data_IF_736204661057
#
_entry.id   IF_736204661057
#
_cell.length_a   1.000
_cell.length_b   1.000
_cell.length_c   1.000
_cell.angle_alpha   90.00
_cell.angle_beta   90.00
_cell.angle_gamma   90.00
#
_symmetry.space_group_name_H-M   'P 1'
#
loop_
_entity.id
_entity.type
_entity.pdbx_description
1 polymer ?
#
# COMPACT_ATOMS: atom_id res chain seq x y z
N UNK A 1 -36.00 -1.83 21.99
CA UNK A 1 -36.04 -2.22 20.40
C UNK A 1 -34.81 -1.43 19.81
N UNK A 2 -33.70 -2.59 19.77
CA UNK A 2 -32.77 -1.95 19.04
C UNK A 2 -32.40 -1.74 17.94
N UNK A 3 -32.33 -0.47 16.96
CA UNK A 3 -31.77 -0.67 15.49
C UNK A 3 -31.12 -0.72 15.38
N UNK A 4 -30.76 -2.06 14.77
CA UNK A 4 -29.51 -2.61 13.62
C UNK A 4 -28.94 -2.00 12.61
N UNK A 5 -28.09 -1.35 12.97
CA UNK A 5 -27.71 -0.60 11.43
C UNK A 5 -26.62 -1.38 10.80
N UNK A 6 -27.53 -1.70 9.83
CA UNK A 6 -27.37 -2.67 8.19
C UNK A 6 -26.43 -1.56 7.61
N UNK A 7 -24.93 -1.66 7.51
CA UNK A 7 -24.39 -1.46 6.13
C UNK A 7 -24.63 -1.79 5.07
N UNK A 8 -25.53 -0.97 4.03
CA UNK A 8 -25.97 -1.67 2.56
C UNK A 8 -24.90 -0.55 1.47
N UNK A 9 -24.40 -1.28 0.91
CA UNK A 9 -23.38 -0.69 0.05
C UNK A 9 -24.39 -1.05 -0.94
N UNK A 10 -25.58 -0.46 -1.58
CA UNK A 10 -26.64 -0.61 -2.91
C UNK A 10 -26.08 -0.15 -3.63
N UNK A 11 -25.56 -1.36 -4.94
CA UNK A 11 -24.98 -1.12 -6.40
C UNK A 11 -26.61 -1.37 -6.84
N UNK A 12 -26.88 0.19 -7.23
CA UNK A 12 -27.53 -0.06 -8.64
C UNK A 12 -27.61 -0.44 -9.96
N UNK A 13 -27.91 -1.55 -10.58
CA UNK A 13 -27.46 -1.99 -12.00
C UNK A 13 -27.70 -0.87 -12.92
N UNK A 14 -27.01 -0.56 -13.91
CA UNK A 14 -27.28 -0.09 -15.04
C UNK A 14 -27.55 -0.89 -15.86
N UNK A 15 -28.71 -0.45 -16.76
CA UNK A 15 -29.25 -1.52 -18.16
C UNK A 15 -28.24 -2.38 -18.36
N UNK A 16 -28.08 -3.06 -18.75
CA UNK A 16 -27.42 -4.36 -19.45
C UNK A 16 -28.03 -5.67 -19.36
N UNK A 17 -28.75 -6.40 -19.73
CA UNK A 17 -29.28 -7.92 -19.65
C UNK A 17 -28.28 -8.72 -19.21
N UNK A 18 -27.92 -8.96 -18.27
CA UNK A 18 -27.18 -10.11 -17.49
C UNK A 18 -28.42 -10.81 -17.03
N UNK A 19 -27.96 -11.87 -17.73
CA UNK A 19 -29.36 -13.00 -16.73
C UNK A 19 -28.63 -13.68 -15.55
N UNK A 20 -29.12 -13.44 -14.38
CA UNK A 20 -28.77 -13.59 -13.12
C UNK A 20 -29.58 -15.00 -12.59
N UNK A 21 -29.26 -16.15 -13.45
CA UNK A 21 -29.44 -16.92 -12.85
C UNK A 21 -28.64 -17.79 -11.64
N UNK A 22 -28.20 -16.86 -10.71
CA UNK A 22 -27.82 -17.28 -9.78
C UNK A 22 -27.46 -15.88 -8.81
N UNK A 23 -28.49 -15.39 -7.94
CA UNK A 23 -28.41 -14.24 -7.18
C UNK A 23 -27.59 -15.04 -5.80
N UNK A 24 -26.80 -15.14 -5.65
CA UNK A 24 -25.70 -15.40 -4.84
C UNK A 24 -25.64 -13.81 -3.91
N UNK A 25 -25.75 -13.33 -3.04
CA UNK A 25 -25.47 -11.58 -2.91
C UNK A 25 -23.68 -11.52 -2.61
N UNK A 26 -23.35 -10.56 -3.58
CA UNK A 26 -22.17 -9.85 -3.10
C UNK A 26 -21.65 -9.71 -2.30
N UNK A 27 -22.69 -9.77 -1.15
CA UNK A 27 -22.24 -9.61 0.46
C UNK A 27 -22.47 -11.01 1.05
N UNK A 28 -23.57 -12.12 0.78
CA UNK A 28 -23.55 -13.08 1.43
C UNK A 28 -22.89 -14.47 0.82
N UNK A 29 -21.53 -14.37 0.35
CA UNK A 29 -20.62 -15.43 0.04
C UNK A 29 -19.61 -15.48 0.35
N UNK A 30 -19.11 -16.59 0.66
CA UNK A 30 -17.52 -16.52 1.04
C UNK A 30 -16.52 -16.04 0.53
N UNK A 31 -15.71 -15.84 1.11
CA UNK A 31 -14.71 -14.52 1.18
C UNK A 31 -13.87 -15.21 -0.22
N UNK A 32 -12.91 -14.82 -1.20
CA UNK A 32 -12.59 -15.44 -2.53
C UNK A 32 -11.19 -15.71 -1.90
N UNK A 33 -10.32 -16.64 -2.52
CA UNK A 33 -9.50 -17.45 -1.90
C UNK A 33 -7.93 -16.70 -2.00
N UNK A 34 -7.87 -15.72 -2.58
CA UNK A 34 -6.88 -14.67 -3.07
C UNK A 34 -7.17 -13.85 -1.51
N UNK A 35 -8.03 -13.06 -1.41
CA UNK A 35 -8.34 -12.36 -0.52
C UNK A 35 -8.08 -12.67 0.39
N UNK A 36 -8.63 -13.84 1.25
CA UNK A 36 -8.55 -14.62 2.06
C UNK A 36 -7.45 -14.64 2.88
N UNK A 37 -5.89 -15.32 1.77
CA UNK A 37 -4.94 -15.81 2.01
C UNK A 37 -4.31 -14.36 2.12
N UNK A 38 -4.58 -13.21 1.75
CA UNK A 38 -3.97 -12.28 1.72
C UNK A 38 -4.19 -11.46 3.14
N UNK A 39 -5.35 -11.60 4.17
CA UNK A 39 -5.64 -11.23 4.83
C UNK A 39 -5.07 -12.44 6.15
N UNK A 40 -5.08 -13.28 6.14
CA UNK A 40 -4.29 -14.47 6.86
C UNK A 40 -3.36 -13.74 7.00
N UNK A 41 -2.45 -13.87 5.94
CA UNK A 41 -0.86 -14.02 5.85
C UNK A 41 -0.31 -12.65 6.54
N UNK A 42 -0.88 -11.71 6.40
CA UNK A 42 -0.99 -10.23 6.91
C UNK A 42 -0.90 -10.20 8.24
N UNK A 43 -1.65 -10.91 8.82
CA UNK A 43 -2.41 -10.89 9.99
C UNK A 43 -0.93 -11.74 11.04
N UNK A 44 -0.75 -12.98 9.88
CA UNK A 44 0.17 -13.91 10.95
C UNK A 44 1.22 -13.34 10.63
N UNK A 45 1.69 -12.74 9.89
CA UNK A 45 2.83 -11.98 10.04
C UNK A 45 3.03 -10.55 10.79
N UNK A 46 1.73 -9.96 11.05
CA UNK A 46 2.06 -8.95 12.23
C UNK A 46 2.05 -9.73 13.62
N UNK A 47 1.46 -10.67 13.74
CA UNK A 47 1.74 -11.31 15.11
C UNK A 47 2.74 -11.66 15.18
N UNK A 48 3.43 -12.15 14.34
CA UNK A 48 5.07 -12.90 14.43
C UNK A 48 6.37 -11.65 14.54
N UNK A 49 5.89 -10.21 14.20
CA UNK A 49 6.60 -9.25 13.89
C UNK A 49 6.39 -8.76 15.57
N UNK A 50 5.15 -8.92 16.37
CA UNK A 50 5.31 -8.23 17.45
C UNK A 50 6.05 -9.27 18.14
N UNK A 51 5.77 -11.35 18.23
CA UNK A 51 6.66 -11.89 19.18
C UNK A 51 7.78 -11.57 18.81
N UNK A 52 8.40 -11.97 17.58
CA UNK A 52 10.17 -12.06 17.76
C UNK A 52 10.66 -10.62 17.98
N UNK A 53 9.69 -9.43 18.01
CA UNK A 53 10.26 -7.77 18.89
C UNK A 53 10.46 -8.02 20.26
N UNK A 54 10.17 -9.33 20.85
CA UNK A 54 9.95 -9.02 22.28
C UNK A 54 10.97 -10.31 22.42
N UNK A 55 11.72 -10.68 21.43
CA UNK A 55 12.93 -11.75 21.50
C UNK A 55 13.97 -10.91 21.24
N UNK A 56 13.87 -9.96 21.14
CA UNK A 56 15.50 -8.87 20.22
C UNK A 56 15.54 -9.12 19.04
N UNK A 57 14.32 -10.04 18.41
CA UNK A 57 14.77 -10.00 16.60
C UNK A 57 13.70 -9.10 16.08
N UNK A 58 14.00 -7.89 14.84
CA UNK A 58 13.31 -7.08 14.72
C UNK A 58 12.95 -7.46 13.32
N UNK A 59 11.96 -7.92 12.65
CA UNK A 59 11.43 -8.74 11.61
C UNK A 59 11.52 -7.72 10.10
N UNK A 60 11.11 -6.41 11.30
CA UNK A 60 10.76 -4.78 10.00
C UNK A 60 11.95 -4.58 9.51
N UNK A 61 13.42 -4.96 10.42
CA UNK A 61 14.64 -4.96 9.69
C UNK A 61 14.94 -5.84 8.63
N UNK A 62 14.55 -6.90 8.92
CA UNK A 62 15.35 -7.84 8.03
C UNK A 62 14.55 -8.26 6.60
N UNK A 63 13.24 -7.70 6.62
CA UNK A 63 11.69 -8.13 5.67
C UNK A 63 11.07 -6.79 4.73
N UNK A 64 11.51 -5.66 5.92
CA UNK A 64 11.25 -4.69 5.16
C UNK A 64 11.59 -4.11 4.06
N UNK A 65 11.24 -3.10 3.34
CA UNK A 65 12.18 -2.54 2.26
C UNK A 65 13.03 -1.37 2.74
N UNK A 66 14.55 -1.83 2.38
CA UNK A 66 15.29 -0.32 2.42
C UNK A 66 15.79 -0.08 1.49
N UNK A 67 16.16 1.24 1.11
CA UNK A 67 16.41 1.66 -0.22
C UNK A 67 17.83 0.98 -0.63
N UNK A 68 17.89 1.22 -2.17
CA UNK A 68 18.77 -0.22 -2.58
C UNK A 68 20.75 0.51 -1.95
N UNK A 69 20.18 1.50 -1.53
CA UNK A 69 22.37 2.31 -1.12
C UNK A 69 22.13 1.91 0.42
N UNK A 70 21.51 1.41 0.92
CA UNK A 70 21.77 1.21 2.26
C UNK A 70 22.22 -0.34 2.28
N UNK A 71 23.10 -0.65 3.60
CA UNK A 71 24.11 -1.84 4.08
C UNK A 71 22.45 -2.82 4.17
N UNK A 72 21.60 -2.53 4.42
CA UNK A 72 20.28 -3.37 4.84
C UNK A 72 19.19 -3.79 3.96
N UNK A 73 19.76 -3.26 2.51
CA UNK A 73 18.89 -4.02 1.42
C UNK A 73 18.96 -5.21 1.48
N UNK A 74 18.01 -5.56 0.42
CA UNK A 74 18.20 -7.55 0.19
C UNK A 74 17.01 -7.47 -0.78
N UNK A 75 17.09 -7.86 -2.07
CA UNK A 75 15.85 -8.14 -3.43
C UNK A 75 15.15 -8.40 -2.92
N UNK A 76 14.54 -9.35 -2.00
CA UNK A 76 13.63 -10.22 -1.97
C UNK A 76 12.99 -9.02 -0.72
N UNK A 77 13.22 -7.96 -0.14
CA UNK A 77 12.02 -6.88 0.19
C UNK A 77 11.08 -6.15 -0.75
N UNK A 78 11.52 -6.09 -1.81
CA UNK A 78 10.50 -6.02 -3.41
C UNK A 78 9.44 -6.56 -2.92
N UNK A 79 9.10 -7.59 -2.38
CA UNK A 79 7.97 -8.61 -2.11
C UNK A 79 7.44 -8.78 -0.48
N UNK A 80 8.51 -9.05 0.23
CA UNK A 80 8.30 -9.11 1.75
C UNK A 80 8.03 -8.18 2.26
N UNK A 81 8.23 -7.27 2.34
CA UNK A 81 7.73 -5.56 2.67
C UNK A 81 5.89 -5.23 2.88
N UNK A 82 5.38 -5.96 1.40
CA UNK A 82 3.82 -5.97 1.28
C UNK A 82 3.53 -6.66 2.78
N UNK A 83 3.89 -7.43 3.23
CA UNK A 83 3.16 -8.27 4.18
C UNK A 83 3.48 -8.11 5.24
N UNK A 84 4.62 -6.96 5.87
CA UNK A 84 4.90 -6.41 7.05
C UNK A 84 4.20 -5.12 7.49
N UNK A 85 3.84 -4.96 8.56
CA UNK A 85 3.18 -3.54 9.32
C UNK A 85 3.90 -3.44 10.46
N UNK A 86 3.29 -1.89 10.82
CA UNK A 86 3.96 -1.53 12.10
C UNK A 86 3.68 -2.50 13.26
N UNK A 87 4.57 -3.00 14.21
CA UNK A 87 3.99 -3.78 15.21
C UNK A 87 3.24 -2.83 16.44
N UNK A 88 3.78 -1.75 16.39
CA UNK A 88 2.99 -1.04 17.25
C UNK A 88 1.81 0.13 16.84
N UNK A 89 1.15 -0.32 15.10
CA UNK A 89 -0.14 0.53 15.28
C UNK A 89 -0.98 -0.73 14.72
N UNK A 90 -1.92 -1.27 15.72
CA UNK A 90 -3.35 -1.94 14.98
C UNK A 90 -3.68 -1.17 13.96
N UNK A 91 -3.81 -0.11 14.11
CA UNK A 91 -5.03 0.39 12.82
C UNK A 91 -4.25 0.31 11.48
N UNK A 92 -2.42 0.01 11.41
CA UNK A 92 -1.84 0.11 10.12
C UNK A 92 -2.26 -0.89 9.58
N UNK A 93 -2.43 -1.91 10.09
CA UNK A 93 -2.91 -3.88 9.92
C UNK A 93 -4.67 -3.64 9.41
N UNK A 94 -4.72 -3.40 10.62
CA UNK A 94 -6.75 -3.09 10.50
C UNK A 94 -6.91 -2.33 9.20
N UNK A 95 -6.43 -1.27 8.67
CA UNK A 95 -7.21 -0.33 7.87
C UNK A 95 -6.90 -1.18 6.22
N UNK A 96 -5.81 -1.72 6.23
CA UNK A 96 -5.15 -2.18 5.26
C UNK A 96 -6.02 -3.74 5.14
N UNK A 97 -6.18 -4.28 5.47
CA UNK A 97 -6.68 -5.96 5.88
C UNK A 97 -8.36 -5.62 5.34
N UNK A 98 -8.96 -4.40 6.24
CA UNK A 98 -10.28 -3.91 6.20
C UNK A 98 -10.31 -3.49 4.24
N UNK A 99 -9.64 -2.39 4.08
CA UNK A 99 -9.49 -1.83 2.27
C UNK A 99 -9.54 -3.30 1.26
N UNK A 100 -8.53 -4.28 1.99
CA UNK A 100 -8.25 -5.59 0.97
C UNK A 100 -9.72 -6.45 1.24
N UNK A 101 -9.90 -6.66 1.99
CA UNK A 101 -11.44 -7.31 2.03
C UNK A 101 -12.92 -6.44 1.41
N UNK A 102 -13.00 -5.29 1.74
CA UNK A 102 -13.86 -4.56 1.05
C UNK A 102 -13.61 -4.14 -0.28
N UNK A 103 -12.41 -3.85 -0.76
CA UNK A 103 -12.49 -3.43 -2.56
C UNK A 103 -11.63 -4.98 -2.83
N UNK A 104 -11.16 -5.36 -2.36
CA UNK A 104 -9.65 -6.94 -3.27
C UNK A 104 -10.86 -7.85 -3.36
N UNK A 105 -11.84 -7.98 -2.48
CA UNK A 105 -13.25 -8.95 -2.68
C UNK A 105 -13.42 -9.26 -3.70
N UNK A 106 -14.12 -7.27 -4.26
CA UNK A 106 -15.19 -7.62 -5.81
C UNK A 106 -14.06 -7.27 -6.63
N UNK A 107 -12.79 -6.92 -6.67
CA UNK A 107 -12.02 -7.25 -7.73
C UNK A 107 -11.13 -8.55 -8.22
N UNK A 108 -11.28 -9.22 -7.12
CA UNK A 108 -11.29 -10.89 -7.39
C UNK A 108 -12.40 -11.53 -7.99
N UNK A 109 -13.55 -11.09 -7.84
CA UNK A 109 -14.42 -12.05 -7.78
C UNK A 109 -15.13 -11.53 -9.52
N UNK A 110 -14.74 -10.06 -9.87
CA UNK A 110 -14.69 -9.21 -11.62
C UNK A 110 -13.61 -9.97 -12.63
N UNK A 111 -12.41 -10.42 -11.76
CA UNK A 111 -10.95 -10.74 -12.72
C UNK A 111 -10.67 -12.15 -12.46
N UNK A 112 -11.51 -12.45 -11.49
CA UNK A 112 -10.81 -14.13 -10.80
C UNK A 112 -9.14 -13.90 -10.29
N UNK A 113 -9.15 -15.01 -9.17
CA UNK A 113 -8.12 -14.89 -8.32
C UNK A 113 -6.43 -15.02 -8.99
N UNK A 114 -6.34 -15.27 -10.16
CA UNK A 114 -5.44 -15.21 -10.76
C UNK A 114 -4.56 -13.42 -11.65
N UNK A 115 -5.54 -13.09 -11.92
CA UNK A 115 -5.58 -11.56 -12.09
C UNK A 115 -5.54 -10.99 -11.18
N UNK A 116 -6.27 -10.71 -10.29
CA UNK A 116 -6.29 -9.90 -9.22
C UNK A 116 -5.06 -10.20 -7.85
N UNK A 117 -4.42 -11.79 -7.89
CA UNK A 117 -3.03 -11.82 -7.59
C UNK A 117 -1.82 -11.43 -7.61
N UNK A 118 -2.01 -11.30 -9.56
CA UNK A 118 -0.82 -10.36 -10.71
C UNK A 118 -0.81 -8.79 -10.63
N UNK A 119 -2.40 -8.48 -10.32
CA UNK A 119 -2.42 -6.69 -9.85
C UNK A 119 -1.73 -6.39 -8.21
N UNK A 120 -2.42 -7.02 -7.41
CA UNK A 120 -1.59 -6.94 -5.92
C UNK A 120 0.12 -6.99 -5.98
N UNK A 121 0.57 -7.84 -6.65
CA UNK A 121 2.08 -7.80 -6.54
C UNK A 121 2.92 -7.01 -7.23
N UNK A 122 1.74 -6.72 -8.84
CA UNK A 122 2.61 -5.31 -9.41
C UNK A 122 2.47 -4.31 -9.35
N UNK A 123 1.15 -3.66 -8.37
CA UNK A 123 1.13 -2.50 -7.89
C UNK A 123 1.97 -2.49 -6.47
N UNK A 124 2.21 -3.55 -6.02
CA UNK A 124 3.08 -3.71 -4.74
C UNK A 124 4.20 -3.60 -5.19
N UNK A 125 4.67 -4.09 -5.99
CA UNK A 125 6.24 -4.05 -5.93
C UNK A 125 6.33 -2.57 -7.16
N UNK A 126 5.67 -2.28 -8.10
CA UNK A 126 5.21 -0.73 -8.21
C UNK A 126 5.65 0.60 -7.48
N UNK A 127 5.35 0.19 -6.33
CA UNK A 127 4.85 1.36 -5.28
C UNK A 127 6.47 1.07 -4.77
N UNK A 128 6.97 0.32 -4.40
CA UNK A 128 8.32 0.07 -3.82
C UNK A 128 9.77 0.88 -4.56
N UNK A 129 9.42 0.46 -6.22
CA UNK A 129 10.26 1.23 -7.33
C UNK A 129 10.22 2.61 -7.41
N UNK A 130 8.69 3.19 -7.13
CA UNK A 130 8.48 4.35 -6.99
C UNK A 130 9.13 5.10 -5.67
N UNK A 131 9.20 4.20 -4.54
CA UNK A 131 9.31 4.77 -3.58
C UNK A 131 10.75 4.66 -3.38
N UNK A 132 11.49 3.97 -3.76
CA UNK A 132 12.84 3.74 -3.87
C UNK A 132 13.58 5.10 -5.11
N UNK A 133 13.16 5.19 -6.28
CA UNK A 133 12.90 6.78 -6.71
C UNK A 133 13.36 7.83 -6.30
N UNK A 134 12.31 7.90 -5.06
CA UNK A 134 11.79 9.33 -4.50
C UNK A 134 12.85 9.38 -3.44
N UNK A 135 13.11 8.00 -2.73
CA UNK A 135 14.14 7.89 -1.75
C UNK A 135 15.95 8.85 -2.41
N UNK A 136 16.23 7.87 -3.50
CA UNK A 136 17.12 8.35 -4.53
C UNK A 136 17.03 9.71 -4.50
N UNK A 137 15.94 10.71 -5.21
CA UNK A 137 16.40 12.13 -5.59
C UNK A 137 16.29 12.59 -4.23
N UNK A 138 15.86 12.43 -3.10
CA UNK A 138 15.54 13.30 -1.98
C UNK A 138 17.36 13.54 -1.30
N UNK A 139 17.84 12.22 -1.87
CA UNK A 139 19.20 11.75 -1.10
C UNK A 139 20.32 12.88 -1.88
N UNK A 140 20.27 12.45 -3.77
CA UNK A 140 20.61 13.85 -4.67
C UNK A 140 20.54 15.68 -3.58
N UNK A 141 19.25 15.81 -3.71
CA UNK A 141 19.04 17.20 -2.93
C UNK A 141 19.67 17.18 -2.10
N UNK A 142 19.52 16.13 -0.88
CA UNK A 142 20.50 16.51 0.56
C UNK A 142 22.30 16.34 0.26
N UNK A 143 22.85 15.76 -0.58
CA UNK A 143 23.78 15.58 -0.64
C UNK A 143 24.95 17.03 -0.73
N UNK A 144 24.36 18.44 -1.34
CA UNK A 144 25.23 19.47 -1.80
C UNK A 144 24.97 19.73 -0.25
N UNK A 145 24.25 19.69 1.14
CA UNK A 145 24.70 19.96 2.04
C UNK A 145 26.02 19.21 2.98
N UNK A 146 26.16 17.77 2.87
CA UNK A 146 27.27 17.36 3.14
C UNK A 146 28.74 17.87 2.51
N UNK A 147 30.01 17.16 3.81
CA UNK A 147 30.96 17.09 3.07
C UNK A 147 31.42 15.75 2.47
N UNK A 148 32.41 15.26 1.51
CA UNK A 148 32.64 14.19 0.96
C UNK A 148 33.11 13.11 2.01
N UNK A 149 33.61 13.62 3.27
CA UNK A 149 34.47 12.87 4.66
C UNK A 149 33.00 12.78 5.14
N UNK A 150 32.00 13.74 5.43
CA UNK A 150 30.32 12.76 6.42
C UNK A 150 29.38 12.10 5.41
N UNK A 151 29.73 11.92 3.82
CA UNK A 151 29.11 11.41 3.00
C UNK A 151 29.87 10.19 3.48
N UNK A 152 30.63 9.94 3.71
CA UNK A 152 31.46 8.72 3.55
C UNK A 152 31.85 7.63 4.56
N UNK A 153 31.34 8.95 5.80
CA UNK A 153 30.77 7.98 6.87
C UNK A 153 29.75 7.66 7.54
N UNK A 154 28.56 8.70 6.95
CA UNK A 154 26.91 7.98 6.65
C UNK A 154 26.78 6.52 5.89
N UNK A 155 27.64 6.45 4.49
CA UNK A 155 27.72 5.36 4.13
C UNK A 155 28.53 3.98 4.74
N UNK A 156 29.25 4.40 5.57
CA UNK A 156 29.93 3.25 6.33
C UNK A 156 29.64 2.69 7.68
N UNK A 157 28.94 3.83 8.66
CA UNK A 157 28.68 3.51 9.80
C UNK A 157 27.33 4.03 9.90
N UNK A 158 26.43 4.64 9.26
CA UNK A 158 25.08 5.53 9.39
C UNK A 158 24.47 4.55 9.55
N UNK A 159 24.32 2.82 9.27
CA UNK A 159 23.41 1.98 9.67
C UNK A 159 23.30 1.46 10.72
N UNK A 160 24.84 1.02 11.28
CA UNK A 160 24.85 0.38 12.42
C UNK A 160 25.13 1.32 13.64
N UNK A 161 24.74 3.01 13.28
CA UNK A 161 24.47 3.83 14.36
C UNK A 161 22.85 3.68 14.60
N UNK A 162 22.22 3.81 13.63
CA UNK A 162 20.45 3.62 13.71
C UNK A 162 20.07 2.06 14.27
N UNK A 163 21.06 0.93 14.04
CA UNK A 163 21.13 -0.08 14.84
C UNK A 163 20.93 -0.18 16.25
N UNK A 164 21.74 0.66 16.97
CA UNK A 164 22.32 0.83 17.97
C UNK A 164 21.42 2.31 18.90
N UNK A 165 20.61 2.62 18.11
CA UNK A 165 19.05 3.47 18.90
C UNK A 165 20.32 5.19 18.69
N UNK A 166 21.19 5.04 17.68
CA UNK A 166 22.11 6.76 17.65
C UNK A 166 22.08 7.25 16.77
N UNK A 167 22.42 8.46 16.46
CA UNK A 167 22.86 9.12 14.95
C UNK A 167 23.72 10.03 15.44
N UNK A 168 24.15 10.84 14.26
CA UNK A 168 24.60 11.76 14.16
C UNK A 168 24.06 13.39 14.81
N UNK A 169 25.32 14.46 15.11
CA UNK A 169 24.68 15.36 16.35
C UNK A 169 24.60 16.34 14.95
N UNK A 170 25.43 16.19 13.69
CA UNK A 170 25.50 17.78 13.18
C UNK A 170 23.09 16.87 12.02
N UNK A 171 22.18 17.80 12.14
CA UNK A 171 21.37 17.47 12.04
C UNK A 171 21.20 17.30 10.08
N UNK A 172 22.26 18.03 9.41
CA UNK A 172 22.15 17.59 8.17
C UNK A 172 22.93 15.53 7.80
N UNK A 173 23.57 15.51 8.42
CA UNK A 173 24.16 13.94 9.09
C UNK A 173 23.06 13.35 8.91
N UNK A 174 22.53 13.41 10.23
CA UNK A 174 21.11 12.60 11.49
C UNK A 174 20.20 12.93 10.05
N UNK A 175 19.65 13.30 9.29
CA UNK A 175 18.54 13.62 8.51
C UNK A 175 19.05 12.44 7.17
N UNK A 176 20.16 13.01 6.38
CA UNK A 176 20.16 11.96 5.41
C UNK A 176 20.70 10.73 5.97
N UNK A 177 21.47 10.37 6.79
CA UNK A 177 21.10 8.70 7.53
C UNK A 177 19.96 8.28 7.90
N UNK A 178 18.77 9.20 8.45
CA UNK A 178 17.80 8.35 8.32
C UNK A 178 16.90 8.06 6.76
N UNK A 179 17.19 9.09 6.01
CA UNK A 179 16.59 9.13 4.76
C UNK A 179 16.98 7.65 4.31
N UNK A 180 18.62 7.89 4.42
CA UNK A 180 19.08 6.29 3.29
C UNK A 180 18.93 5.10 4.06
N UNK A 181 18.61 5.40 5.37
CA UNK A 181 18.60 3.94 5.77
C UNK A 181 17.18 3.75 6.44
N UNK A 182 15.97 4.26 5.97
CA UNK A 182 14.55 3.95 6.55
C UNK A 182 13.97 3.05 5.85
N UNK A 183 13.21 2.16 6.83
CA UNK A 183 12.29 1.12 6.47
C UNK A 183 10.82 1.17 6.05
N UNK A 184 10.60 1.06 4.56
CA UNK A 184 8.89 0.70 4.60
C UNK A 184 8.91 -0.27 5.44
N UNK A 185 7.50 -0.68 5.26
CA UNK A 185 6.46 -1.34 5.57
C UNK A 185 4.88 -1.37 5.01
N UNK A 186 3.99 -2.19 4.69
CA UNK A 186 2.58 -1.89 4.71
C UNK A 186 2.40 -2.48 3.16
N UNK A 187 1.14 -3.02 2.95
CA UNK A 187 0.00 -3.94 2.04
C UNK A 187 -0.11 -2.33 1.32
N UNK A 188 -0.01 -1.16 1.77
CA UNK A 188 -0.56 -0.32 1.37
C UNK A 188 -0.40 0.30 0.14
N UNK A 189 1.00 0.36 -0.23
CA UNK A 189 0.95 0.54 -2.20
C UNK A 189 0.34 -0.23 -2.58
N UNK A 190 -0.35 -1.60 -2.39
CA UNK A 190 -0.83 -2.44 -3.06
C UNK A 190 -1.95 -2.34 -3.20
N UNK A 191 -2.89 -1.85 -2.04
CA UNK A 191 -4.12 -1.27 -1.75
C UNK A 191 -4.30 0.02 -2.30
N UNK A 192 -3.66 0.91 -2.42
CA UNK A 192 -3.81 1.83 -3.37
C UNK A 192 -4.29 1.60 -4.68
N UNK A 193 -2.91 0.67 -5.02
CA UNK A 193 -3.51 0.01 -6.28
C UNK A 193 -4.96 -0.86 -6.50
N UNK A 194 -5.69 -1.24 -5.14
CA UNK A 194 -7.20 -2.06 -5.41
C UNK A 194 -7.67 -0.75 -5.31
N UNK A 195 -7.77 0.28 -4.52
CA UNK A 195 -8.69 1.37 -4.62
C UNK A 195 -9.01 2.26 -6.12
N UNK A 196 -7.80 2.42 -6.36
CA UNK A 196 -7.77 2.94 -8.10
C UNK A 196 -8.56 2.11 -8.97
N UNK A 197 -8.03 0.70 -8.49
CA UNK A 197 -8.91 -0.54 -9.58
C UNK A 197 -10.23 -0.38 -9.33
N UNK A 198 -11.40 -0.18 -8.14
CA UNK A 198 -11.96 -0.09 -7.70
C UNK A 198 -12.80 0.99 -8.30
N UNK A 199 -12.28 2.40 -7.92
CA UNK A 199 -12.55 3.53 -8.62
C UNK A 199 -13.11 3.85 -9.84
N UNK A 200 -11.83 2.71 -11.10
CA UNK A 200 -12.19 2.87 -12.53
C UNK A 200 -13.08 1.82 -12.55
N UNK A 201 -13.21 0.92 -12.20
CA UNK A 201 -14.37 -0.43 -12.86
C UNK A 201 -15.76 -0.01 -12.51
N UNK A 202 -16.26 0.62 -10.98
CA UNK A 202 -17.13 1.20 -10.44
C UNK A 202 -17.15 2.99 -9.97
N UNK A 203 -16.92 3.69 -10.78
CA UNK A 203 -17.03 4.63 -10.73
C UNK A 203 -18.03 5.99 -9.87
N UNK A 204 -19.15 4.86 -10.03
CA UNK A 204 -20.54 5.48 -9.77
C UNK A 204 -20.94 4.65 -8.20
N UNK A 205 -20.10 3.99 -8.07
CA UNK A 205 -20.21 3.06 -6.53
C UNK A 205 -19.93 4.18 -5.41
N UNK A 206 -21.14 4.24 -4.63
CA UNK A 206 -21.72 5.00 -3.58
C UNK A 206 -20.85 4.33 -2.41
N UNK A 207 -19.81 4.79 -1.31
CA UNK A 207 -19.52 4.38 -0.35
C UNK A 207 -19.71 5.23 0.59
N UNK A 208 -20.04 4.58 1.67
CA UNK A 208 -20.25 5.24 3.07
C UNK A 208 -18.73 4.88 3.72
N UNK A 209 -18.57 6.63 4.13
CA UNK A 209 -17.38 6.32 4.86
C UNK A 209 -17.45 7.16 6.37
N UNK A 210 -17.47 6.29 7.39
CA UNK A 210 -17.76 7.18 8.88
C UNK A 210 -16.61 8.10 9.16
N UNK A 211 -17.03 9.61 9.64
CA UNK A 211 -17.68 9.90 9.96
C UNK A 211 -18.84 10.43 8.75
N UNK A 212 -18.68 10.51 7.74
CA UNK A 212 -19.35 11.50 6.91
C UNK A 212 -20.78 10.64 6.92
N UNK A 213 -21.51 11.74 6.67
CA UNK A 213 -23.05 11.06 6.57
C UNK A 213 -23.74 11.13 5.54
N UNK A 214 -23.02 11.29 4.42
CA UNK A 214 -23.63 10.90 3.08
C UNK A 214 -22.44 10.52 2.35
N UNK A 215 -23.42 9.35 1.39
CA UNK A 215 -22.15 8.66 -0.06
C UNK A 215 -21.71 9.53 -0.63
N UNK A 216 -20.14 8.78 -1.04
CA UNK A 216 -19.56 9.33 -1.63
C UNK A 216 -19.24 8.87 -2.74
N UNK A 217 -19.37 9.10 -4.63
CA UNK A 217 -18.92 7.85 -5.55
C UNK A 217 -17.42 7.53 -5.59
N UNK A 218 -17.13 6.13 -5.17
CA UNK A 218 -16.03 5.86 -5.67
C UNK A 218 -14.98 6.25 -6.31
N UNK A 219 -15.19 7.39 -7.83
CA UNK A 219 -13.99 7.91 -8.29
C UNK A 219 -13.96 9.21 -7.32
N UNK A 220 -14.48 9.73 -6.92
CA UNK A 220 -14.13 11.24 -6.36
C UNK A 220 -13.45 10.33 -4.55
N UNK A 221 -13.72 9.80 -4.04
CA UNK A 221 -12.75 9.30 -2.91
C UNK A 221 -11.66 8.65 -3.68
N UNK A 222 -11.55 7.95 -4.58
CA UNK A 222 -9.57 7.98 -4.96
C UNK A 222 -9.46 9.21 -5.81
N UNK A 223 -9.38 10.07 -6.19
CA UNK A 223 -9.61 11.28 -6.79
C UNK A 223 -8.66 11.89 -5.78
N UNK A 224 -9.90 11.98 -4.29
CA UNK A 224 -9.45 12.89 -3.29
C UNK A 224 -7.81 12.00 -2.38
N UNK A 225 -8.25 11.15 -2.54
CA UNK A 225 -6.83 10.13 -1.65
C UNK A 225 -5.92 10.46 -2.30
N UNK A 226 -5.84 10.29 -3.98
CA UNK A 226 -4.43 10.44 -4.87
C UNK A 226 -3.91 11.74 -4.25
N UNK A 227 -4.73 13.10 -4.63
CA UNK A 227 -4.90 14.33 -4.10
C UNK A 227 -3.92 14.76 -2.75
N UNK A 228 -4.59 13.83 -1.75
CA UNK A 228 -4.47 14.23 -0.26
C UNK A 228 -2.92 13.39 -0.44
N UNK A 229 -2.38 12.46 -0.72
CA UNK A 229 -1.43 11.50 -0.93
C UNK A 229 -0.05 12.58 -1.71
N UNK A 230 -0.34 13.26 -2.94
CA UNK A 230 0.23 14.09 -3.72
C UNK A 230 1.21 15.17 -2.39
N UNK A 231 0.05 15.91 -1.82
CA UNK A 231 0.10 16.87 -1.39
C UNK A 231 0.63 16.71 0.47
N UNK A 232 0.35 15.62 1.47
CA UNK A 232 1.03 14.78 2.02
C UNK A 232 2.65 14.95 1.64
N UNK A 233 2.63 14.29 0.40
CA UNK A 233 4.47 13.85 0.20
C UNK A 233 5.28 15.17 0.15
N UNK A 234 4.52 15.62 -0.77
CA UNK A 234 5.13 17.28 -1.03
C UNK A 234 5.43 17.94 0.19
N UNK A 235 4.40 17.91 1.36
CA UNK A 235 4.07 19.13 2.71
C UNK A 235 5.77 18.78 3.19
N UNK A 236 6.04 16.85 3.38
CA UNK A 236 7.10 16.64 4.04
C UNK A 236 7.12 17.00 5.76
N UNK A 237 6.03 16.92 6.10
CA UNK A 237 5.53 16.85 7.81
C UNK A 237 6.53 16.14 8.27
N UNK A 238 7.06 17.28 9.58
CA UNK A 238 7.47 16.61 10.44
C UNK A 238 7.53 15.62 11.49
N UNK A 239 7.59 14.58 11.25
CA UNK A 239 6.77 13.34 12.22
C UNK A 239 6.09 12.48 11.07
N UNK A 240 6.07 12.85 10.16
CA UNK A 240 5.44 11.71 9.43
C UNK A 240 6.14 10.77 8.87
N UNK A 241 5.44 9.96 9.06
CA UNK A 241 6.57 8.33 8.49
C UNK A 241 5.76 7.54 7.15
N UNK A 242 4.41 8.30 7.02
CA UNK A 242 3.70 7.69 5.66
C UNK A 242 4.53 7.72 4.59
N UNK A 243 4.63 6.77 3.92
CA UNK A 243 5.37 6.00 2.42
C UNK A 243 4.41 6.80 1.77
N UNK A 244 4.26 8.29 1.25
CA UNK A 244 2.93 8.57 0.61
C UNK A 244 3.16 8.41 -0.90
N UNK A 245 4.62 8.26 -1.42
CA UNK A 245 5.20 8.23 -2.80
C UNK A 245 4.75 6.96 -3.31
N UNK A 246 4.91 6.05 -1.93
CA UNK A 246 4.50 4.13 -2.32
C UNK A 246 3.27 4.15 -3.33
N UNK A 247 2.14 4.97 -2.14
CA UNK A 247 0.75 4.94 -2.03
C UNK A 247 0.72 5.69 -3.83
N UNK A 248 0.90 6.56 -4.07
CA UNK A 248 0.94 6.94 -5.47
C UNK A 248 1.69 6.28 -6.54
N UNK A 249 2.57 5.81 -5.91
CA UNK A 249 3.45 4.45 -6.83
C UNK A 249 2.57 3.55 -7.47
N UNK A 250 1.72 2.65 -6.14
CA UNK A 250 0.76 1.37 -6.69
C UNK A 250 -0.13 1.98 -7.30
N UNK A 251 -1.09 3.02 -7.34
CA UNK A 251 -1.92 3.78 -7.95
C UNK A 251 -1.35 3.77 -9.40
N UNK A 252 -0.32 4.37 -9.62
CA UNK A 252 0.45 4.22 -10.87
C UNK A 252 0.36 3.49 -11.65
N UNK A 253 1.68 2.59 -11.05
CA UNK A 253 1.57 1.20 -11.67
C UNK A 253 -0.07 0.34 -11.87
N UNK A 254 -0.98 0.39 -10.77
CA UNK A 254 -2.36 -0.17 -11.23
C UNK A 254 -2.96 0.15 -12.72
N UNK A 255 -2.83 2.00 -12.74
CA UNK A 255 -3.14 2.37 -14.27
C UNK A 255 -2.81 2.16 -15.22
N UNK A 256 -1.32 1.69 -15.21
CA UNK A 256 -0.60 0.72 -16.42
C UNK A 256 -1.33 -0.30 -16.67
N UNK A 257 -1.52 -1.05 -15.38
CA UNK A 257 -1.88 -2.70 -15.53
C UNK A 257 -3.69 -2.52 -16.18
N UNK A 258 -4.33 -1.79 -15.82
CA UNK A 258 -5.40 -1.54 -16.01
C UNK A 258 -5.38 -1.07 -17.34
N UNK A 259 -4.77 -0.05 -18.14
CA UNK A 259 -4.75 0.32 -19.64
C UNK A 259 -4.12 -0.64 -20.31
N UNK A 260 -3.15 -1.36 -20.24
CA UNK A 260 -2.34 -2.82 -20.78
C UNK A 260 -3.88 -3.95 -21.05
N UNK A 261 -4.08 -4.15 -19.54
CA UNK A 261 -5.29 -5.05 -19.69
C UNK A 261 -6.59 -4.65 -20.71
N UNK A 262 -6.99 -3.40 -20.67
CA UNK A 262 -7.90 -2.93 -21.21
C UNK A 262 -7.68 -2.93 -23.08
N UNK A 263 -6.48 -3.07 -23.37
CA UNK A 263 -5.68 -2.86 -25.00
C UNK A 263 -5.52 -4.12 -25.35
N UNK A 264 -5.42 -5.12 -24.54
CA UNK A 264 -5.11 -6.59 -24.97
C UNK A 264 -6.34 -7.40 -24.89
N UNK A 265 -7.58 -7.21 -24.20
CA UNK A 265 -8.41 -7.69 -24.09
C UNK A 265 -9.87 -6.76 -24.57
N UNK A 266 -9.59 -6.04 -25.63
CA UNK A 266 -10.71 -5.04 -26.36
C UNK A 266 -11.60 -5.85 -27.20
N UNK A 267 -11.10 -7.00 -27.85
CA UNK A 267 -11.88 -7.96 -28.82
C UNK A 267 -13.06 -8.47 -28.17
N UNK A 268 -12.66 -8.79 -26.53
CA UNK A 268 -13.84 -9.81 -26.17
C UNK A 268 -14.14 -8.38 -24.35
N UNK A 269 -15.28 -8.56 -24.72
CA UNK A 269 -16.34 -7.51 -24.03
C UNK A 269 -16.35 -8.19 -22.39
N UNK A 270 -15.64 -9.10 -21.99
CA UNK A 270 -15.84 -9.19 -20.82
C UNK A 270 -14.91 -8.62 -19.70
N UNK A 271 -14.81 -7.23 -19.96
CA UNK A 271 -14.28 -6.01 -18.46
C UNK A 271 -15.42 -5.42 -17.87
N UNK A 272 -16.49 -5.28 -18.41
CA UNK A 272 -17.49 -4.66 -17.69
C UNK A 272 -18.68 -5.52 -17.74
#
# INVERSE_FOLDING_TARGET
MGKKTTFICTFAPHNGNISMNNSRSVFGGSIPPVTLNLIIINVIVWLAQWVFLRSGTDLTEIFGLHYIGSKGFRIYQLITYMFLHSPYSFGHVFFNMFAVFMFGRTLEYVWGSKRFLTYYLVTGVGAAIVQMLITFIRLELMKNNLSPDALNDIYTQGYSLLQQNMNYIDTAQASFNVVLNSVTVGASGAVFGILLAFGMLFPNAELFIIPIPFPIKAKWLVIGYGALELFLGMANLSGDNVAHFAHLGGMLFGIFMILYWKKKYKTNDRFY
#
